data_IF_425511401755
#
_entry.id   IF_425511401755
#
_cell.length_a   1.000
_cell.length_b   1.000
_cell.length_c   1.000
_cell.angle_alpha   90.00
_cell.angle_beta   90.00
_cell.angle_gamma   90.00
#
_symmetry.space_group_name_H-M   'P 1'
#
loop_
_entity.id
_entity.type
_entity.pdbx_description
1 polymer ?
#
# COMPACT_ATOMS: atom_id res chain seq x y z
N UNK A 1 -4.96 -18.69 27.44
CA UNK A 1 -5.77 -18.64 26.57
C UNK A 1 -6.67 -17.85 26.24
N UNK A 2 -6.83 -16.59 25.22
CA UNK A 2 -7.30 -15.81 25.15
C UNK A 2 -8.89 -15.94 24.10
N UNK A 3 -9.72 -14.94 24.37
CA UNK A 3 -10.91 -15.37 24.12
C UNK A 3 -10.91 -15.05 22.62
N UNK A 4 -10.80 -15.50 21.63
CA UNK A 4 -10.16 -15.52 20.29
C UNK A 4 -11.50 -15.40 19.15
N UNK A 5 -12.62 -15.97 20.00
CA UNK A 5 -13.71 -15.93 18.76
C UNK A 5 -14.44 -14.59 18.82
N UNK A 6 -14.81 -14.08 19.74
CA UNK A 6 -15.08 -12.90 20.13
C UNK A 6 -14.28 -11.62 19.15
N UNK A 7 -13.03 -11.35 19.23
CA UNK A 7 -12.04 -10.48 19.18
C UNK A 7 -11.69 -10.79 17.34
N UNK A 8 -11.75 -11.80 16.77
CA UNK A 8 -12.45 -12.63 15.02
C UNK A 8 -13.24 -11.97 14.38
N UNK A 9 -14.70 -12.25 15.33
CA UNK A 9 -15.81 -11.42 15.06
C UNK A 9 -15.70 -10.46 14.78
N UNK A 10 -15.27 -9.49 15.62
CA UNK A 10 -14.79 -7.96 15.38
C UNK A 10 -14.47 -7.91 14.65
N UNK A 11 -13.10 -8.06 14.30
CA UNK A 11 -12.24 -7.77 13.13
C UNK A 11 -12.65 -8.13 11.58
N UNK A 12 -13.47 -9.45 11.81
CA UNK A 12 -14.42 -9.50 10.38
C UNK A 12 -15.49 -8.58 10.49
N UNK A 13 -16.19 -7.92 11.21
CA UNK A 13 -17.05 -6.66 10.56
C UNK A 13 -16.49 -5.53 10.54
N UNK A 14 -15.17 -5.08 11.17
CA UNK A 14 -14.71 -4.00 10.63
C UNK A 14 -14.45 -4.27 9.13
N UNK A 15 -13.89 -5.20 8.32
CA UNK A 15 -13.41 -5.75 6.97
C UNK A 15 -14.59 -5.48 6.33
N UNK A 16 -15.76 -5.90 6.77
CA UNK A 16 -17.26 -5.91 5.83
C UNK A 16 -17.32 -4.07 6.12
N UNK A 17 -17.13 -3.92 7.10
CA UNK A 17 -18.00 -2.52 6.51
C UNK A 17 -17.24 -1.54 5.86
N UNK A 18 -15.55 -1.79 5.64
CA UNK A 18 -14.81 -0.94 5.18
C UNK A 18 -15.02 -1.30 3.51
N UNK A 19 -15.37 -2.55 3.26
CA UNK A 19 -15.62 -3.09 1.98
C UNK A 19 -16.95 -2.24 1.68
N UNK A 20 -17.93 -2.37 2.66
CA UNK A 20 -19.22 -1.79 2.33
C UNK A 20 -19.32 -0.51 2.11
N UNK A 21 -18.42 0.35 3.09
CA UNK A 21 -18.36 1.69 2.88
C UNK A 21 -17.45 2.54 1.55
N UNK A 22 -16.55 1.76 0.72
CA UNK A 22 -16.50 1.88 -0.69
C UNK A 22 -17.02 2.08 -1.37
N UNK A 23 -18.00 0.65 -1.26
CA UNK A 23 -18.84 0.72 -2.31
C UNK A 23 -20.04 1.40 -2.64
N UNK A 24 -20.54 1.89 -1.78
CA UNK A 24 -21.90 2.51 -0.87
C UNK A 24 -20.89 4.29 -1.85
N UNK A 25 -20.04 4.50 -1.56
CA UNK A 25 -19.87 5.84 -1.72
C UNK A 25 -19.07 5.46 -3.52
N UNK A 26 -19.48 4.68 -4.13
CA UNK A 26 -18.60 4.46 -5.33
C UNK A 26 -17.18 4.94 -5.69
N UNK A 27 -16.00 5.28 -4.73
CA UNK A 27 -15.40 5.59 -4.93
C UNK A 27 -14.04 5.07 -5.34
N UNK A 28 -14.22 4.02 -5.82
CA UNK A 28 -13.23 3.37 -7.23
C UNK A 28 -14.11 2.69 -8.21
N UNK A 29 -14.40 3.00 -9.55
CA UNK A 29 -14.94 3.31 -10.39
C UNK A 29 -14.07 1.30 -11.10
N UNK A 30 -14.85 0.38 -10.66
CA UNK A 30 -14.87 -1.00 -11.71
C UNK A 30 -16.16 -1.68 -11.11
N UNK A 31 -16.01 -2.76 -12.51
CA UNK A 31 -17.54 -2.88 -12.84
C UNK A 31 -17.05 -4.93 -12.60
N UNK A 32 -16.01 -5.05 -12.27
CA UNK A 32 -15.81 -6.75 -12.02
C UNK A 32 -15.92 -7.45 -10.82
N UNK A 33 -17.08 -8.51 -10.89
CA UNK A 33 -17.24 -9.25 -9.89
C UNK A 33 -16.31 -10.48 -9.62
N UNK A 34 -15.86 -10.71 -8.10
CA UNK A 34 -15.93 -12.04 -8.08
C UNK A 34 -16.40 -12.78 -7.62
N UNK A 35 -16.93 -13.68 -8.47
CA UNK A 35 -17.71 -15.27 -7.67
C UNK A 35 -17.18 -16.07 -6.78
N UNK A 36 -17.31 -16.32 -5.57
CA UNK A 36 -16.72 -17.03 -4.38
C UNK A 36 -17.89 -18.58 -4.34
N UNK A 37 -17.62 -19.66 -4.98
CA UNK A 37 -18.59 -20.86 -3.93
C UNK A 37 -18.45 -21.68 -3.58
N UNK A 38 -19.08 -21.65 -2.42
CA UNK A 38 -18.76 -21.83 -0.91
C UNK A 38 -19.97 -22.89 -0.04
N UNK A 39 -19.79 -24.08 0.38
CA UNK A 39 -21.15 -25.08 0.99
C UNK A 39 -21.29 -24.22 2.32
N UNK A 40 -21.97 -23.99 2.25
CA UNK A 40 -23.01 -23.41 3.26
C UNK A 40 -23.52 -24.55 4.40
N UNK A 41 -22.59 -24.35 5.46
CA UNK A 41 -23.32 -25.43 6.31
C UNK A 41 -24.71 -25.19 7.14
N UNK A 42 -25.30 -24.15 7.04
CA UNK A 42 -26.41 -23.55 7.90
C UNK A 42 -27.76 -24.14 6.82
N UNK A 43 -27.42 -24.10 5.62
CA UNK A 43 -28.51 -24.25 4.56
C UNK A 43 -28.20 -25.75 3.81
N UNK A 44 -27.17 -26.24 3.73
CA UNK A 44 -26.58 -27.66 3.63
C UNK A 44 -26.33 -27.85 1.93
N UNK A 45 -26.12 -26.92 1.63
CA UNK A 45 -26.11 -26.69 0.05
C UNK A 45 -24.57 -25.56 -0.49
N UNK A 46 -24.34 -25.81 -1.77
CA UNK A 46 -23.58 -25.07 -2.26
C UNK A 46 -24.04 -23.52 -2.38
N UNK A 47 -22.99 -22.31 -1.93
CA UNK A 47 -23.79 -21.39 -2.44
C UNK A 47 -22.84 -20.50 -2.91
N UNK A 48 -23.59 -18.99 -3.49
CA UNK A 48 -22.60 -18.20 -4.39
C UNK A 48 -22.63 -16.91 -3.62
N UNK A 49 -21.46 -16.69 -3.45
CA UNK A 49 -21.04 -14.87 -2.80
C UNK A 49 -20.55 -14.08 -3.67
N UNK A 50 -20.88 -13.30 -4.62
CA UNK A 50 -20.48 -11.98 -4.83
C UNK A 50 -19.99 -10.72 -4.53
N UNK A 51 -18.56 -10.49 -4.89
CA UNK A 51 -17.89 -9.58 -4.28
C UNK A 51 -17.19 -8.53 -5.51
N UNK A 52 -16.86 -7.43 -5.15
CA UNK A 52 -16.06 -6.71 -5.91
C UNK A 52 -14.89 -6.81 -5.99
N UNK A 53 -14.40 -7.44 -7.33
CA UNK A 53 -13.11 -8.57 -7.39
C UNK A 53 -12.04 -8.27 -6.65
N UNK A 54 -11.59 -6.33 -7.20
CA UNK A 54 -10.36 -5.44 -7.25
C UNK A 54 -10.14 -4.89 -5.51
N UNK A 55 -11.71 -4.37 -5.25
CA UNK A 55 -11.86 -4.05 -3.51
C UNK A 55 -11.22 -5.47 -2.37
N UNK A 56 -12.11 -6.14 -3.37
CA UNK A 56 -11.90 -7.41 -2.48
C UNK A 56 -9.90 -7.99 -2.04
N UNK A 57 -9.63 -8.06 -3.55
CA UNK A 57 -7.95 -7.99 -3.87
C UNK A 57 -7.07 -7.34 -2.67
N UNK A 58 -7.31 -6.15 -3.06
CA UNK A 58 -7.01 -4.97 -2.04
C UNK A 58 -6.94 -5.20 -0.50
N UNK A 59 -8.10 -5.71 -0.04
CA UNK A 59 -8.78 -5.93 1.17
C UNK A 59 -7.41 -7.53 1.79
N UNK A 60 -7.62 -8.57 0.49
CA UNK A 60 -6.83 -9.32 1.22
C UNK A 60 -4.77 -9.08 1.07
N UNK A 61 -5.22 -7.97 0.13
CA UNK A 61 -3.27 -7.99 0.28
C UNK A 61 -2.84 -7.14 1.37
N UNK A 62 -3.80 -6.06 1.94
CA UNK A 62 -3.93 -5.68 3.40
C UNK A 62 -3.42 -6.84 4.24
N UNK A 63 -4.38 -7.84 4.50
CA UNK A 63 -4.08 -8.75 5.42
C UNK A 63 -3.48 -9.67 5.51
N UNK A 64 -2.87 -9.74 4.16
CA UNK A 64 -1.23 -10.45 4.20
C UNK A 64 -0.16 -9.89 4.35
N UNK A 65 0.87 -10.21 5.99
CA UNK A 65 1.84 -9.27 5.17
C UNK A 65 3.35 -9.40 4.27
N UNK A 66 3.90 -8.41 4.43
CA UNK A 66 5.09 -8.18 2.93
C UNK A 66 4.19 -8.79 1.53
N UNK A 67 3.08 -8.19 1.65
CA UNK A 67 2.25 -8.82 -0.04
C UNK A 67 2.29 -7.19 -0.16
N UNK A 68 2.24 -7.51 -1.88
CA UNK A 68 2.41 -6.54 -2.94
C UNK A 68 1.49 -6.86 -3.96
N UNK A 69 0.59 -5.95 -4.30
CA UNK A 69 -0.66 -5.58 -5.05
C UNK A 69 -0.13 -4.54 -6.59
N UNK A 70 -0.54 -4.76 -7.67
CA UNK A 70 -0.03 -3.86 -8.76
C UNK A 70 -1.71 -3.43 -9.09
N UNK A 71 -2.12 -2.25 -9.07
CA UNK A 71 -3.18 -2.12 -9.69
C UNK A 71 -3.27 -1.21 -11.36
N UNK A 72 -3.37 -1.30 -12.07
CA UNK A 72 -3.59 -1.62 -13.32
C UNK A 72 -4.57 -0.91 -13.98
N UNK A 73 -4.82 0.36 -14.57
CA UNK A 73 -5.85 0.79 -15.15
C UNK A 73 -5.78 2.21 -15.73
N UNK A 74 -6.57 2.40 -16.44
CA UNK A 74 -6.58 3.97 -17.03
C UNK A 74 -5.77 5.44 -16.23
N UNK A 75 -5.73 6.68 -16.74
CA UNK A 75 -6.38 7.54 -15.97
C UNK A 75 -7.54 8.06 -15.27
N UNK A 76 -7.13 8.47 -14.01
CA UNK A 76 -8.68 8.62 -13.35
C UNK A 76 -9.50 7.19 -13.24
N UNK A 77 -9.45 6.21 -12.77
CA UNK A 77 -10.04 4.90 -12.33
C UNK A 77 -10.06 5.13 -10.80
N UNK A 78 -9.20 5.83 -10.17
CA UNK A 78 -9.75 5.96 -8.90
C UNK A 78 -8.68 4.95 -7.61
N UNK A 79 -7.23 4.20 -8.88
CA UNK A 79 -6.49 3.35 -8.05
C UNK A 79 -5.89 3.77 -6.98
N UNK A 80 -5.67 4.85 -6.89
CA UNK A 80 -4.58 5.57 -6.04
C UNK A 80 -5.26 6.26 -4.60
N UNK A 81 -7.00 6.91 -5.12
CA UNK A 81 -7.77 6.69 -4.43
C UNK A 81 -8.48 5.83 -3.38
N UNK A 82 -8.54 4.63 -4.05
CA UNK A 82 -8.95 3.35 -3.23
C UNK A 82 -7.93 3.04 -2.06
N UNK A 83 -6.58 2.77 -2.45
CA UNK A 83 -5.62 2.68 -1.78
C UNK A 83 -5.22 3.56 -0.43
N UNK A 84 -5.12 4.93 -1.26
CA UNK A 84 -5.42 5.67 0.19
C UNK A 84 -6.48 5.88 1.27
N UNK A 85 -8.04 5.31 0.86
CA UNK A 85 -9.09 5.47 2.21
C UNK A 85 -8.85 3.86 2.41
N UNK A 86 -8.50 2.77 1.39
CA UNK A 86 -8.23 1.37 2.63
C UNK A 86 -7.64 2.01 3.70
N UNK A 87 -6.10 2.43 3.18
CA UNK A 87 -4.69 2.56 4.02
C UNK A 87 -5.73 3.35 5.41
N UNK A 88 -6.26 4.44 5.24
CA UNK A 88 -7.04 5.20 6.76
C UNK A 88 -8.23 4.14 7.17
N UNK A 89 -8.92 3.66 6.60
CA UNK A 89 -10.04 2.91 6.98
C UNK A 89 -9.11 1.34 7.95
N UNK A 90 -8.16 0.74 7.34
CA UNK A 90 -7.03 0.16 8.17
C UNK A 90 -6.28 0.55 9.22
N UNK A 91 -5.88 1.32 8.93
CA UNK A 91 -4.89 2.03 9.84
C UNK A 91 -4.92 3.46 10.87
N UNK A 92 -5.92 3.70 10.87
CA UNK A 92 -6.89 4.54 11.67
C UNK A 92 -5.82 6.17 11.03
N UNK A 93 -4.60 5.75 10.63
CA UNK A 93 -4.34 7.21 9.82
C UNK A 93 -4.99 8.08 9.68
N UNK A 94 -4.50 9.47 9.32
CA UNK A 94 -5.22 10.64 8.03
C UNK A 94 -4.86 10.53 6.72
N UNK A 95 -5.54 11.03 6.35
CA UNK A 95 -4.81 10.78 4.62
C UNK A 95 -3.92 11.71 4.25
N UNK A 96 -3.49 12.37 5.23
CA UNK A 96 -1.54 13.39 4.88
C UNK A 96 -0.80 11.88 5.36
N UNK A 97 -1.09 11.59 6.76
CA UNK A 97 0.03 10.52 7.01
C UNK A 97 -0.11 9.67 5.89
N UNK A 98 -1.26 8.79 5.26
CA UNK A 98 -0.94 8.11 4.23
C UNK A 98 -0.32 8.82 2.75
N UNK A 99 -0.55 9.90 2.80
CA UNK A 99 0.10 10.91 1.56
C UNK A 99 1.47 10.62 1.96
N UNK A 100 1.77 10.72 3.10
CA UNK A 100 3.74 10.92 3.53
C UNK A 100 4.15 9.44 3.25
N UNK A 101 3.51 8.28 3.00
CA UNK A 101 3.55 6.98 2.85
C UNK A 101 3.57 6.46 1.39
N UNK A 102 3.46 7.54 -0.02
CA UNK A 102 3.31 7.59 -0.76
C UNK A 102 4.88 8.11 -1.53
N UNK A 103 4.98 6.90 -2.46
CA UNK A 103 6.44 7.19 -3.08
C UNK A 103 5.90 7.40 -4.77
N UNK A 104 5.68 8.79 -5.22
CA UNK A 104 5.41 8.91 -6.44
C UNK A 104 6.04 8.91 -7.53
N UNK A 105 6.29 8.11 -8.77
CA UNK A 105 6.92 8.16 -9.46
C UNK A 105 7.22 8.64 -10.85
N UNK A 106 9.00 8.89 -10.98
CA UNK A 106 9.16 10.54 -11.69
C UNK A 106 10.48 10.03 -12.04
N UNK A 107 11.16 10.51 -13.27
CA UNK A 107 12.06 10.10 -13.88
C UNK A 107 13.37 10.49 -12.82
N UNK A 108 13.77 12.03 -12.32
CA UNK A 108 14.42 12.57 -11.10
C UNK A 108 14.22 12.09 -9.76
N UNK A 109 13.55 11.16 -9.85
CA UNK A 109 13.32 10.99 -8.04
C UNK A 109 14.93 10.23 -7.66
N UNK A 110 15.51 11.00 -6.49
CA UNK A 110 16.64 10.84 -5.97
C UNK A 110 16.57 9.80 -5.04
N UNK A 111 17.43 8.95 -4.16
CA UNK A 111 17.34 8.21 -3.26
C UNK A 111 16.70 8.80 -1.85
N UNK A 112 17.45 10.06 -1.54
CA UNK A 112 17.18 10.63 -0.60
C UNK A 112 15.70 11.00 -0.60
N UNK A 113 14.84 10.78 -2.16
CA UNK A 113 13.37 10.86 -1.73
C UNK A 113 12.69 9.35 -1.92
N UNK A 114 13.41 8.42 -1.86
CA UNK A 114 13.14 7.14 -1.75
C UNK A 114 13.02 6.70 -0.19
N UNK A 115 14.09 6.89 0.41
CA UNK A 115 14.74 6.48 1.76
C UNK A 115 14.39 7.36 3.05
N UNK A 116 15.63 8.64 2.77
CA UNK A 116 15.01 9.72 3.88
C UNK A 116 16.14 10.70 3.56
N UNK A 117 16.30 12.04 4.43
CA UNK A 117 16.82 13.09 4.13
C UNK A 117 17.97 13.54 5.73
N UNK A 118 19.00 14.02 5.09
CA UNK A 118 19.36 14.28 6.54
C UNK A 118 18.75 15.68 7.39
N UNK A 119 18.76 16.02 8.12
CA UNK A 119 17.95 17.14 9.36
C UNK A 119 19.08 18.17 9.26
N UNK A 120 18.80 19.25 8.06
CA UNK A 120 20.16 20.32 7.53
C UNK A 120 20.47 21.16 8.75
N UNK A 121 19.59 21.51 9.66
CA UNK A 121 19.21 22.74 10.93
C UNK A 121 20.41 21.72 12.14
N UNK A 122 20.27 20.22 12.27
CA UNK A 122 21.19 19.79 13.63
C UNK A 122 22.96 19.56 12.93
N UNK A 123 22.63 18.79 11.35
CA UNK A 123 23.88 19.16 10.39
C UNK A 123 24.84 20.24 11.21
N UNK A 124 24.30 21.11 10.47
CA UNK A 124 24.83 22.95 10.46
C UNK A 124 25.18 23.15 11.45
N UNK A 125 24.39 23.12 12.53
CA UNK A 125 24.87 24.21 14.03
C UNK A 125 25.61 22.86 15.00
N UNK A 126 25.39 21.75 15.18
CA UNK A 126 25.56 20.43 15.99
C UNK A 126 26.90 19.80 15.49
N UNK A 127 27.20 19.54 14.21
CA UNK A 127 27.80 18.69 13.50
C UNK A 127 26.82 17.10 13.37
N UNK A 128 25.96 17.24 13.73
CA UNK A 128 25.04 15.82 13.82
C UNK A 128 24.50 15.39 13.14
N UNK A 129 25.37 14.24 12.50
CA UNK A 129 23.96 13.52 11.43
C UNK A 129 23.03 13.05 11.67
N UNK A 130 21.50 13.56 11.48
CA UNK A 130 20.09 12.84 11.81
C UNK A 130 19.32 12.73 10.64
N UNK A 131 19.11 11.19 10.40
CA UNK A 131 18.71 10.78 9.56
C UNK A 131 16.82 11.01 9.50
N UNK A 132 16.48 11.68 9.08
CA UNK A 132 15.13 11.23 8.70
C UNK A 132 14.19 10.88 8.26
N UNK A 133 13.87 9.20 8.41
CA UNK A 133 13.41 8.31 7.58
C UNK A 133 12.12 8.61 6.58
N UNK A 134 11.48 8.53 5.30
CA UNK A 134 10.23 8.53 4.73
C UNK A 134 9.61 7.40 5.86
N UNK A 135 8.30 8.31 5.86
CA UNK A 135 7.08 7.28 5.77
C UNK A 135 6.61 6.13 5.09
N UNK A 136 7.34 5.62 3.97
CA UNK A 136 7.09 4.91 2.34
C UNK A 136 7.85 3.96 3.15
N UNK A 137 9.45 4.20 4.10
CA UNK A 137 10.46 2.95 4.69
C UNK A 137 9.76 2.80 6.13
N UNK A 138 9.42 3.01 7.01
CA UNK A 138 8.76 2.71 8.27
C UNK A 138 7.36 2.56 8.62
N UNK A 139 6.66 2.48 7.72
CA UNK A 139 4.93 2.77 7.71
C UNK A 139 4.91 0.79 7.55
N UNK A 140 3.86 0.60 8.06
CA UNK A 140 3.50 -0.68 7.48
C UNK A 140 2.73 -0.39 6.45
N UNK A 141 1.45 0.71 5.59
CA UNK A 141 0.90 1.42 4.63
C UNK A 141 2.27 1.60 3.76
N UNK A 142 2.23 0.84 2.35
CA UNK A 142 3.34 1.65 1.43
C UNK A 142 2.46 1.67 0.03
N UNK A 143 2.93 2.54 -0.13
CA UNK A 143 2.40 2.95 -1.82
C UNK A 143 2.92 3.88 -2.69
N UNK A 144 3.41 2.99 -3.97
CA UNK A 144 4.15 3.54 -5.29
C UNK A 144 3.33 3.82 -6.11
N UNK A 145 3.33 4.78 -6.55
CA UNK A 145 2.05 5.80 -7.48
C UNK A 145 2.75 5.65 -8.66
N UNK A 146 1.74 5.11 -10.08
CA UNK A 146 2.91 5.49 -11.08
C UNK A 146 4.34 4.85 -11.63
N UNK A 147 4.30 3.86 -10.60
CA UNK A 147 5.60 3.00 -10.75
C UNK A 147 6.41 2.88 -12.47
N UNK A 148 5.92 2.53 -13.22
CA UNK A 148 6.15 3.23 -14.79
C UNK A 148 6.90 4.46 -15.01
N UNK A 149 6.80 5.13 -14.31
CA UNK A 149 7.93 6.42 -14.38
C UNK A 149 8.89 6.74 -13.68
N UNK A 150 9.06 5.71 -12.88
CA UNK A 150 10.56 5.57 -12.21
C UNK A 150 11.46 5.04 -13.10
N UNK A 151 12.73 4.88 -12.75
CA UNK A 151 13.68 4.52 -13.35
C UNK A 151 13.96 3.55 -13.36
N UNK A 152 14.76 2.54 -14.19
CA UNK A 152 15.06 1.25 -13.49
C UNK A 152 15.37 1.21 -12.18
N UNK A 153 16.72 1.94 -12.19
CA UNK A 153 17.44 2.55 -10.48
C UNK A 153 16.91 2.29 -9.34
N UNK A 154 16.00 2.92 -9.68
CA UNK A 154 14.99 3.48 -8.52
C UNK A 154 14.19 2.59 -8.81
N UNK A 155 13.87 1.56 -9.15
CA UNK A 155 12.61 0.40 -9.33
C UNK A 155 13.61 -0.36 -8.41
N UNK A 156 15.65 -0.97 -8.63
CA UNK A 156 16.22 -1.86 -8.47
C UNK A 156 16.00 -1.21 -6.63
N UNK A 157 16.48 -0.12 -6.86
CA UNK A 157 16.82 0.02 -4.94
C UNK A 157 15.34 0.08 -4.47
N UNK A 158 14.30 0.22 -4.63
CA UNK A 158 12.97 -0.12 -4.31
C UNK A 158 12.53 -1.46 -3.85
N UNK A 159 12.88 -2.73 -4.90
CA UNK A 159 13.17 -3.74 -4.62
C UNK A 159 13.80 -4.23 -3.64
N UNK A 160 15.17 -3.92 -3.28
CA UNK A 160 16.13 -4.40 -2.73
C UNK A 160 15.72 -4.00 -1.12
N UNK A 161 15.60 -2.41 -1.30
CA UNK A 161 15.46 -2.27 0.09
C UNK A 161 13.68 -3.24 0.62
N UNK A 162 12.86 -3.76 -0.41
CA UNK A 162 11.78 -4.18 0.38
C UNK A 162 12.18 -5.64 0.65
N UNK A 163 12.81 -6.01 -0.34
CA UNK A 163 13.53 -7.58 0.00
C UNK A 163 14.58 -7.79 1.17
N UNK A 164 15.15 -6.93 1.58
CA UNK A 164 15.89 -6.95 2.52
C UNK A 164 15.69 -6.12 3.82
N UNK A 165 14.51 -5.63 3.54
CA UNK A 165 14.04 -5.22 4.96
C UNK A 165 14.47 -4.46 5.93
N UNK A 166 15.98 -4.09 5.61
CA UNK A 166 17.28 -2.98 6.56
C UNK A 166 17.76 -1.86 5.39
N UNK A 167 17.54 -0.42 5.16
CA UNK A 167 17.67 0.39 4.77
C UNK A 167 19.09 0.93 5.24
N UNK A 168 19.79 1.66 4.37
CA UNK A 168 21.06 2.13 4.77
C UNK A 168 20.85 3.62 4.22
N UNK A 169 21.11 4.61 4.66
CA UNK A 169 21.45 5.87 3.88
C UNK A 169 22.81 6.94 5.03
N UNK A 170 23.20 7.34 4.63
CA UNK A 170 25.51 7.77 5.16
C UNK A 170 25.19 6.49 5.97
N UNK A 171 25.65 6.57 7.34
CA UNK A 171 26.14 5.84 9.09
C UNK A 171 25.06 5.22 9.43
N UNK A 172 23.01 6.06 8.69
CA UNK A 172 22.21 5.77 9.72
C UNK A 172 21.87 4.14 8.93
N UNK A 173 21.16 3.50 10.07
CA UNK A 173 20.36 2.62 9.45
C UNK A 173 18.94 1.84 10.14
N UNK A 174 18.09 1.79 9.45
CA UNK A 174 16.86 1.53 9.86
C UNK A 174 16.07 0.01 9.48
N UNK A 175 15.09 -0.58 10.14
CA UNK A 175 14.43 -2.08 9.55
C UNK A 175 13.38 -1.54 8.77
N UNK A 176 13.16 -2.58 7.76
CA UNK A 176 11.52 -2.48 7.00
C UNK A 176 10.81 -3.89 8.26
N UNK A 177 9.91 -3.06 8.67
CA UNK A 177 8.74 -4.16 9.56
C UNK A 177 8.10 -4.35 8.77
N UNK A 178 7.22 -5.35 9.39
CA UNK A 178 5.99 -5.79 8.41
C UNK A 178 4.98 -4.92 7.71
N UNK A 179 4.95 -5.27 6.22
CA UNK A 179 4.27 -3.87 5.28
C UNK A 179 2.84 -4.42 4.79
N UNK A 180 2.14 -3.67 3.96
CA UNK A 180 2.03 -4.08 3.16
C UNK A 180 1.57 -3.52 1.87
N UNK A 181 1.61 -3.16 0.77
CA UNK A 181 2.76 -2.48 -0.88
C UNK A 181 1.11 -2.74 -1.45
N UNK A 182 1.16 -1.50 -2.17
CA UNK A 182 0.33 -1.11 -3.59
C UNK A 182 1.01 -0.28 -4.58
N UNK A 183 1.32 -0.61 -5.91
CA UNK A 183 1.74 -0.17 -6.89
C UNK A 183 0.44 0.38 -7.76
N UNK A 184 0.82 1.36 -8.50
CA UNK A 184 0.02 1.67 -9.39
C UNK A 184 0.16 1.68 -10.77
N UNK A 185 -0.39 1.65 -12.28
CA UNK A 185 0.09 2.26 -13.25
C UNK A 185 -0.87 2.48 -14.32
N UNK A 186 -0.03 3.31 -14.92
CA UNK A 186 -0.25 4.20 -15.94
C UNK A 186 -0.40 3.10 -17.49
N UNK A 187 -1.08 2.25 -17.54
CA UNK A 187 -0.30 2.04 -19.35
C UNK A 187 -0.65 2.96 -20.53
N UNK A 188 -1.01 3.65 -20.37
CA UNK A 188 -1.82 4.44 -21.70
C UNK A 188 -0.21 6.00 -21.52
N UNK A 189 0.73 6.10 -20.06
CA UNK A 189 1.68 6.67 -20.09
C UNK A 189 2.68 6.29 -20.62
N UNK A 190 3.31 5.93 -21.84
CA UNK A 190 4.22 5.64 -22.17
C UNK A 190 5.22 6.02 -20.82
N UNK A 191 5.66 4.41 -20.84
CA UNK A 191 6.44 4.65 -19.83
C UNK A 191 8.02 5.01 -20.06
N UNK A 192 8.59 6.23 -18.93
CA UNK A 192 9.90 6.68 -19.73
C UNK A 192 11.10 5.79 -20.13
N UNK A 193 10.40 4.47 -19.63
CA UNK A 193 11.63 3.35 -19.68
C UNK A 193 10.56 2.16 -20.10
N UNK A 194 11.51 1.11 -21.24
CA UNK A 194 10.99 -0.37 -21.46
C UNK A 194 10.97 -0.89 -20.31
N UNK A 195 10.22 -1.65 -20.50
CA UNK A 195 10.02 -3.01 -19.69
C UNK A 195 11.13 -4.26 -19.86
#
# INVERSE_FOLDING_TARGET
MLNTTGEEDSLRKKVWNAINLIQANQLFVHSKNLEIKYYDDEKNKTSIKILPEILSLCVLNALVANSAMLLVGGHGGGKTTLVKLLGRMFTGMRLDEIESSIVRGHPQLTEEKLTGTLKLGKLMNEGVEEVVWRQFITGFWKIIDEVNRLTPYSQDILLSLLAEGKVKYYDAITSIEKYTLYGTINPQDVGTFEF
#
